data_IF_876640028984
#
_entry.id   IF_876640028984
#
_cell.length_a   1.000
_cell.length_b   1.000
_cell.length_c   1.000
_cell.angle_alpha   90.00
_cell.angle_beta   90.00
_cell.angle_gamma   90.00
#
_symmetry.space_group_name_H-M   'P 1'
#
loop_
_entity.id
_entity.type
_entity.pdbx_description
1 polymer ?
#
# COMPACT_ATOMS: atom_id res chain seq x y z
N UNK A 1 12.61 -18.99 -39.43
CA UNK A 1 12.22 -18.14 -37.80
C UNK A 1 13.37 -17.99 -36.92
N UNK A 2 13.67 -16.65 -37.15
CA UNK A 2 13.78 -15.05 -37.13
C UNK A 2 14.65 -15.45 -35.84
N UNK A 3 15.82 -14.95 -36.14
CA UNK A 3 16.88 -14.31 -35.22
C UNK A 3 16.77 -13.11 -35.07
N UNK A 4 15.50 -12.30 -35.27
CA UNK A 4 15.17 -10.75 -34.82
C UNK A 4 15.10 -10.25 -33.76
N UNK A 5 14.61 -10.50 -32.49
CA UNK A 5 14.31 -9.97 -31.60
C UNK A 5 15.06 -10.35 -29.98
N UNK A 6 16.31 -9.96 -30.22
CA UNK A 6 17.32 -9.13 -29.21
C UNK A 6 17.68 -7.83 -30.07
N UNK A 7 16.92 -6.96 -29.68
CA UNK A 7 17.60 -5.47 -29.66
C UNK A 7 17.21 -5.76 -28.58
N UNK A 8 18.94 -5.82 -27.60
CA UNK A 8 19.56 -5.17 -26.39
C UNK A 8 18.36 -3.71 -25.71
N UNK A 9 17.28 -4.22 -24.88
CA UNK A 9 16.39 -3.05 -24.62
C UNK A 9 17.83 -2.20 -23.58
N UNK A 10 18.35 -0.81 -24.15
CA UNK A 10 19.07 0.42 -22.92
C UNK A 10 18.56 0.03 -21.92
N UNK A 11 19.47 0.01 -21.25
CA UNK A 11 18.20 0.23 -19.41
C UNK A 11 18.10 1.64 -19.66
N UNK A 12 16.95 1.49 -19.40
CA UNK A 12 16.29 3.18 -19.57
C UNK A 12 16.14 3.33 -17.77
N UNK A 13 16.49 4.46 -17.54
CA UNK A 13 16.64 4.64 -16.43
C UNK A 13 15.24 5.12 -15.51
N UNK A 14 15.23 4.38 -14.30
CA UNK A 14 13.69 4.36 -13.60
C UNK A 14 13.69 5.63 -13.42
N UNK A 15 12.51 6.72 -13.17
CA UNK A 15 12.26 7.69 -12.42
C UNK A 15 10.68 7.51 -12.17
N UNK A 16 10.94 8.46 -11.00
CA UNK A 16 9.44 8.93 -10.31
C UNK A 16 9.56 10.37 -10.28
N UNK A 17 7.95 10.11 -10.63
CA UNK A 17 7.70 12.04 -10.55
C UNK A 17 6.34 11.30 -9.89
N UNK A 18 6.19 12.37 -8.49
CA UNK A 18 5.31 12.44 -7.70
C UNK A 18 4.32 13.65 -8.41
N UNK A 19 3.14 13.32 -8.24
CA UNK A 19 1.91 14.31 -8.62
C UNK A 19 1.32 14.51 -6.79
N UNK A 20 1.31 14.10 -5.90
CA UNK A 20 1.25 13.97 -4.50
C UNK A 20 1.82 13.30 -3.23
N UNK A 21 2.57 13.76 -2.93
CA UNK A 21 3.17 13.26 -1.46
C UNK A 21 3.04 14.36 -0.61
N UNK A 22 2.02 13.64 0.35
CA UNK A 22 2.17 13.99 2.22
C UNK A 22 2.65 13.13 3.21
N UNK A 23 2.31 12.53 4.28
CA UNK A 23 2.90 11.89 5.18
C UNK A 23 1.98 10.69 5.21
N UNK A 24 1.13 10.26 4.48
CA UNK A 24 -0.06 9.53 4.68
C UNK A 24 -0.35 8.83 3.39
N UNK A 25 -0.27 9.87 2.27
CA UNK A 25 -0.83 9.61 0.68
C UNK A 25 0.27 9.74 -0.39
N UNK A 26 0.70 8.86 -1.09
CA UNK A 26 1.71 9.24 -2.47
C UNK A 26 1.34 8.44 -3.42
N UNK A 27 0.97 9.72 -4.59
CA UNK A 27 0.76 9.41 -6.19
C UNK A 27 1.29 9.75 -6.90
N UNK A 28 1.90 9.06 -7.36
CA UNK A 28 3.52 9.08 -8.31
C UNK A 28 3.09 7.96 -9.55
N UNK A 29 4.15 8.28 -10.84
CA UNK A 29 4.68 7.57 -12.00
C UNK A 29 5.48 7.42 -12.27
N UNK A 30 6.15 5.98 -11.88
CA UNK A 30 7.11 5.26 -12.06
C UNK A 30 7.38 4.90 -13.71
N UNK A 31 8.17 5.06 -14.51
CA UNK A 31 8.74 5.34 -15.57
C UNK A 31 10.42 4.42 -15.68
N UNK A 32 10.14 3.67 -16.92
CA UNK A 32 11.09 2.81 -17.58
C UNK A 32 11.30 1.11 -16.36
N UNK A 33 10.42 1.43 -15.77
CA UNK A 33 10.21 -0.43 -14.72
C UNK A 33 9.68 -1.32 -15.42
N UNK A 34 9.93 -2.73 -15.26
CA UNK A 34 9.42 -3.74 -16.12
C UNK A 34 8.17 -3.86 -15.16
N UNK A 35 6.92 -4.46 -15.57
CA UNK A 35 6.15 -5.15 -15.02
C UNK A 35 6.46 -5.63 -13.60
N UNK A 36 7.40 -6.65 -13.68
CA UNK A 36 8.05 -7.41 -12.55
C UNK A 36 8.47 -6.27 -11.36
N UNK A 37 9.28 -5.38 -12.19
CA UNK A 37 9.41 -4.28 -11.04
C UNK A 37 8.83 -3.81 -10.06
N UNK A 38 7.51 -3.35 -10.96
CA UNK A 38 6.62 -2.48 -10.40
C UNK A 38 5.71 -3.76 -9.37
N UNK A 39 5.11 -4.67 -9.86
CA UNK A 39 5.10 -5.65 -8.91
C UNK A 39 5.81 -6.07 -7.41
N UNK A 40 6.90 -6.34 -7.79
CA UNK A 40 8.04 -6.66 -6.81
C UNK A 40 8.09 -5.08 -5.37
N UNK A 41 7.91 -3.82 -6.30
CA UNK A 41 7.99 -2.80 -5.07
C UNK A 41 6.65 -2.46 -4.43
N UNK A 42 5.30 -3.03 -4.94
CA UNK A 42 4.10 -2.68 -4.35
C UNK A 42 3.98 -3.83 -3.49
N UNK A 43 4.83 -4.98 -3.70
CA UNK A 43 4.38 -6.55 -2.83
C UNK A 43 5.60 -6.23 -1.37
N UNK A 44 6.53 -5.47 -2.26
CA UNK A 44 7.83 -5.11 -1.15
C UNK A 44 7.10 -4.07 0.06
N UNK A 45 6.35 -3.16 -0.16
CA UNK A 45 5.18 -2.35 0.56
C UNK A 45 4.57 -2.59 1.31
N UNK A 46 4.03 -3.71 1.19
CA UNK A 46 2.68 -4.30 1.46
C UNK A 46 3.57 -5.45 2.48
N UNK A 47 4.37 -6.27 2.16
CA UNK A 47 4.46 -7.68 2.72
C UNK A 47 6.03 -7.54 3.60
N UNK A 48 6.48 -6.41 3.17
CA UNK A 48 7.89 -6.55 3.68
C UNK A 48 8.87 -5.01 4.52
N UNK A 49 7.84 -4.79 4.74
CA UNK A 49 7.97 -3.33 5.68
C UNK A 49 7.63 -3.76 6.81
N UNK A 50 8.56 -3.49 8.18
CA UNK A 50 7.87 -4.02 9.57
C UNK A 50 6.82 -2.92 10.15
N UNK A 51 6.33 -3.26 11.05
CA UNK A 51 5.26 -1.92 11.83
C UNK A 51 5.27 -3.02 12.82
N UNK A 52 4.66 -1.76 14.00
CA UNK A 52 4.60 -2.48 15.32
C UNK A 52 2.78 -2.95 15.39
N UNK A 53 2.26 -3.85 15.91
CA UNK A 53 0.83 -4.05 16.05
C UNK A 53 0.70 -5.50 17.43
N UNK A 54 -0.59 -5.47 18.19
CA UNK A 54 -0.54 -6.10 19.20
C UNK A 54 -0.63 -7.65 19.04
N UNK A 55 0.44 -8.58 19.70
CA UNK A 55 0.42 -9.71 19.06
C UNK A 55 -0.20 -10.48 20.08
N UNK A 56 0.08 -10.08 21.58
CA UNK A 56 -0.25 -10.89 22.69
C UNK A 56 -1.16 -9.81 23.66
N UNK A 57 -1.98 -10.62 24.33
CA UNK A 57 -3.07 -10.15 25.22
C UNK A 57 -3.44 -11.35 26.90
N UNK A 58 -3.20 -10.13 27.84
CA UNK A 58 -3.53 -11.25 29.00
C UNK A 58 -4.62 -10.01 29.03
N UNK A 59 -5.60 -10.69 29.30
CA UNK A 59 -6.71 -9.95 29.62
C UNK A 59 -7.05 -10.85 31.57
N UNK A 60 -6.72 -9.91 32.61
CA UNK A 60 -7.22 -10.16 33.52
C UNK A 60 -8.68 -9.73 34.39
N UNK A 61 -9.56 -9.25 33.59
CA UNK A 61 -10.92 -8.46 33.68
C UNK A 61 -11.44 -8.78 32.74
N UNK A 62 -12.77 -9.06 32.20
CA UNK A 62 -13.52 -9.05 31.01
C UNK A 62 -14.70 -9.08 31.51
N UNK A 63 -15.39 -8.33 31.83
CA UNK A 63 -17.13 -8.08 32.18
C UNK A 63 -17.98 -7.73 30.70
N UNK A 64 -17.53 -6.79 29.99
CA UNK A 64 -18.25 -6.63 28.36
C UNK A 64 -18.84 -7.95 27.42
N UNK A 65 -19.48 -7.60 26.91
CA UNK A 65 -20.57 -8.53 25.92
C UNK A 65 -19.65 -9.29 24.60
N UNK A 66 -17.84 -8.39 24.46
CA UNK A 66 -17.45 -9.18 23.83
C UNK A 66 -16.43 -10.69 24.46
N UNK A 67 -16.07 -11.44 24.04
CA UNK A 67 -15.28 -12.46 24.12
C UNK A 67 -14.05 -12.38 23.83
N UNK A 68 -13.30 -12.96 24.95
CA UNK A 68 -11.53 -12.27 24.86
C UNK A 68 -10.92 -12.03 23.16
N UNK A 69 -11.12 -13.21 22.70
CA UNK A 69 -10.67 -13.77 21.08
C UNK A 69 -11.16 -12.34 20.38
N UNK A 70 -12.37 -11.89 20.65
CA UNK A 70 -12.71 -10.87 19.56
C UNK A 70 -12.41 -9.41 20.26
N UNK A 71 -11.86 -9.80 21.33
CA UNK A 71 -11.42 -8.43 22.21
C UNK A 71 -9.70 -7.97 21.43
N UNK A 72 -8.69 -9.10 21.75
CA UNK A 72 -7.68 -9.86 21.38
C UNK A 72 -7.93 -9.35 19.50
N UNK A 73 -8.71 -9.73 18.86
CA UNK A 73 -8.22 -9.64 17.27
C UNK A 73 -8.81 -8.50 16.81
N UNK A 74 -10.00 -7.60 17.44
CA UNK A 74 -9.90 -6.21 17.23
C UNK A 74 -8.50 -4.85 17.57
N UNK A 75 -8.21 -5.29 19.26
CA UNK A 75 -6.49 -4.68 19.51
C UNK A 75 -5.38 -5.36 18.57
N UNK A 76 -5.30 -6.32 17.95
CA UNK A 76 -4.52 -6.53 16.95
C UNK A 76 -4.34 -5.30 15.96
N UNK A 77 -5.39 -5.34 15.00
CA UNK A 77 -6.16 -4.19 14.29
C UNK A 77 -5.61 -2.91 14.07
N UNK A 78 -5.26 -2.52 15.78
CA UNK A 78 -4.97 -0.93 16.04
C UNK A 78 -3.62 -0.89 15.44
N UNK A 79 -3.64 -0.09 14.20
CA UNK A 79 -2.64 0.93 13.77
C UNK A 79 -1.53 1.28 14.81
N UNK A 80 -0.11 1.38 15.43
CA UNK A 80 0.49 1.61 16.04
C UNK A 80 1.61 2.52 15.25
N UNK A 81 1.66 3.67 15.54
CA UNK A 81 3.19 4.34 15.70
C UNK A 81 4.42 3.66 15.89
N UNK A 82 5.06 4.04 14.72
CA UNK A 82 6.45 2.88 14.59
C UNK A 82 7.17 3.81 14.28
N UNK A 83 8.92 3.44 15.32
CA UNK A 83 9.70 3.74 14.89
C UNK A 83 10.62 2.94 14.69
N UNK A 84 10.81 2.69 13.61
CA UNK A 84 12.27 1.46 12.88
C UNK A 84 13.75 1.78 13.01
N UNK A 85 14.18 3.17 14.03
CA UNK A 85 15.16 3.27 14.27
C UNK A 85 15.23 2.81 16.02
N UNK A 86 13.90 2.47 16.43
CA UNK A 86 14.15 2.21 18.01
C UNK A 86 13.61 0.90 18.25
N UNK A 87 12.53 -0.14 17.57
CA UNK A 87 12.75 -1.05 17.83
C UNK A 87 12.92 -1.86 16.61
N UNK A 88 13.82 -3.53 16.96
CA UNK A 88 14.10 -4.73 16.40
C UNK A 88 12.88 -5.52 16.17
N UNK A 89 13.02 -6.18 15.07
CA UNK A 89 12.05 -7.63 14.95
C UNK A 89 12.61 -8.68 16.48
N UNK A 90 11.51 -9.21 16.76
CA UNK A 90 12.05 -9.51 18.08
C UNK A 90 12.84 -11.22 17.94
N UNK A 91 12.94 -11.58 17.11
CA UNK A 91 14.07 -12.32 16.38
C UNK A 91 15.18 -12.34 16.04
N UNK A 92 15.72 -11.08 15.75
CA UNK A 92 17.35 -10.38 15.81
C UNK A 92 17.45 -9.44 17.05
N UNK A 93 16.48 -9.17 18.21
CA UNK A 93 17.38 -8.43 18.63
C UNK A 93 17.99 -8.94 19.78
N UNK A 94 19.13 -8.35 20.36
CA UNK A 94 19.95 -8.54 21.10
C UNK A 94 19.52 -9.24 22.61
N UNK A 95 18.21 -9.31 22.70
CA UNK A 95 17.59 -10.08 23.79
C UNK A 95 17.48 -11.25 23.38
N UNK A 96 17.70 -11.83 22.11
CA UNK A 96 17.19 -13.15 21.86
C UNK A 96 15.77 -13.71 21.75
N UNK A 97 15.38 -12.69 21.91
CA UNK A 97 13.68 -12.83 21.34
C UNK A 97 12.65 -12.68 22.92
N UNK A 98 13.69 -12.49 24.31
CA UNK A 98 12.95 -11.97 25.69
C UNK A 98 12.16 -11.34 25.75
N UNK A 99 11.47 -10.16 24.71
CA UNK A 99 10.68 -9.43 25.17
C UNK A 99 11.47 -8.23 25.48
N UNK A 100 12.22 -7.39 25.43
CA UNK A 100 13.30 -6.26 26.39
C UNK A 100 12.37 -4.69 25.06
N UNK A 101 12.33 -3.78 25.98
CA UNK A 101 12.08 -2.48 25.30
C UNK A 101 12.16 -1.98 23.98
N UNK A 102 13.29 -2.87 23.32
CA UNK A 102 13.58 -2.55 21.98
C UNK A 102 13.15 -3.46 21.23
N UNK A 103 12.42 -4.31 21.59
CA UNK A 103 11.80 -5.20 20.45
C UNK A 103 10.16 -5.67 21.30
N UNK A 104 9.71 -5.05 22.18
CA UNK A 104 8.55 -5.17 22.61
C UNK A 104 7.79 -4.03 23.57
N UNK A 105 6.70 -3.88 22.93
CA UNK A 105 5.99 -2.46 23.71
C UNK A 105 4.61 -2.92 24.46
N UNK A 106 4.57 -2.43 25.73
CA UNK A 106 3.52 -2.73 26.53
C UNK A 106 2.40 -1.62 26.50
N UNK A 107 0.97 -2.55 26.43
CA UNK A 107 -0.09 -1.39 26.35
C UNK A 107 -0.83 -1.86 27.75
N UNK A 108 -1.38 -0.82 28.66
CA UNK A 108 -2.53 -1.04 29.39
C UNK A 108 -3.42 -0.71 29.53
N UNK A 109 -4.46 -1.69 29.82
CA UNK A 109 -6.14 -0.54 29.55
C UNK A 109 -6.83 -1.15 31.12
N UNK A 110 -7.02 -0.26 31.72
CA UNK A 110 -8.39 -0.54 32.59
C UNK A 110 -9.53 0.44 32.98
N UNK A 111 -10.46 0.13 32.33
CA UNK A 111 -11.37 0.88 32.42
C UNK A 111 -12.78 0.34 32.69
N UNK A 112 -13.94 1.03 33.58
CA UNK A 112 -15.02 0.87 34.28
C UNK A 112 -16.49 1.45 33.69
N UNK A 113 -17.25 0.57 33.42
CA UNK A 113 -18.45 1.53 32.42
C UNK A 113 -19.35 2.31 33.36
N UNK A 114 -20.56 3.19 32.97
CA UNK A 114 -20.67 2.79 31.28
C UNK A 114 -19.80 3.92 30.71
N UNK A 115 -19.07 3.33 29.58
CA UNK A 115 -18.04 3.83 28.56
C UNK A 115 -18.09 3.24 27.17
N UNK A 116 -17.94 3.53 25.99
CA UNK A 116 -17.30 3.19 24.93
C UNK A 116 -15.72 2.94 25.05
N UNK A 117 -15.16 2.35 24.91
CA UNK A 117 -13.47 2.01 25.27
C UNK A 117 -12.68 2.31 23.88
N UNK A 118 -12.20 3.35 23.63
CA UNK A 118 -11.65 3.55 22.52
C UNK A 118 -9.82 2.99 22.38
N UNK A 119 -9.19 3.52 21.26
CA UNK A 119 -7.56 3.15 21.20
C UNK A 119 -7.03 3.92 21.90
N UNK A 120 -7.33 5.63 22.14
CA UNK A 120 -6.96 6.56 23.15
C UNK A 120 -7.30 6.03 24.49
N UNK A 121 -7.53 5.55 24.89
CA UNK A 121 -7.68 5.09 26.13
C UNK A 121 -6.63 4.13 26.51
N UNK A 122 -5.83 3.17 25.67
CA UNK A 122 -4.77 2.37 25.56
C UNK A 122 -3.39 3.37 25.90
N UNK A 123 -3.07 2.97 27.15
CA UNK A 123 -1.63 3.57 27.69
C UNK A 123 -0.38 2.83 27.40
N UNK A 124 -0.03 3.20 26.38
CA UNK A 124 1.51 2.61 26.21
C UNK A 124 2.59 3.03 27.24
N UNK A 125 3.79 2.24 27.16
CA UNK A 125 4.43 2.32 28.37
C UNK A 125 5.28 3.17 27.42
N UNK A 126 5.85 3.15 26.58
CA UNK A 126 6.89 4.00 25.41
C UNK A 126 5.82 5.28 24.33
N UNK A 127 5.92 6.11 25.10
CA UNK A 127 5.30 7.48 24.85
C UNK A 127 5.11 7.89 23.19
N UNK A 128 6.25 7.33 22.21
CA UNK A 128 6.11 7.17 21.11
C UNK A 128 5.52 6.18 20.16
N UNK A 129 5.19 4.79 20.98
CA UNK A 129 4.02 4.47 20.21
C UNK A 129 3.18 4.24 20.99
N UNK A 130 2.20 5.13 20.26
CA UNK A 130 0.88 5.32 20.64
C UNK A 130 -0.06 4.43 19.33
N UNK A 131 -1.38 4.65 19.52
CA UNK A 131 -2.05 4.43 18.34
C UNK A 131 -2.33 5.35 17.43
N UNK A 132 -2.50 4.91 16.50
CA UNK A 132 -2.37 6.28 15.20
C UNK A 132 -3.80 7.21 15.15
N UNK A 133 -4.83 6.81 15.76
CA UNK A 133 -6.01 6.88 16.07
C UNK A 133 -6.60 6.74 17.45
N UNK A 134 -7.02 8.12 18.03
CA UNK A 134 -7.53 7.71 19.30
C UNK A 134 -8.92 7.50 19.44
N UNK A 135 -9.69 7.37 18.51
CA UNK A 135 -11.18 7.15 18.08
C UNK A 135 -11.64 5.93 17.53
N UNK A 136 -10.72 5.13 17.48
CA UNK A 136 -10.97 3.66 16.75
C UNK A 136 -11.88 2.76 18.25
N UNK A 137 -13.06 2.45 18.17
CA UNK A 137 -13.93 1.86 19.29
C UNK A 137 -13.43 0.59 19.56
N UNK A 138 -13.17 0.15 20.73
CA UNK A 138 -12.20 -1.31 21.08
C UNK A 138 -14.13 -2.19 21.47
N UNK A 139 -14.61 -1.87 22.67
CA UNK A 139 -15.96 -2.38 23.33
C UNK A 139 -16.63 -0.91 24.15
N UNK A 140 -17.88 -1.60 24.04
CA UNK A 140 -18.71 -0.67 24.90
C UNK A 140 -19.64 -1.17 26.08
N UNK A 141 -19.07 -0.42 27.28
CA UNK A 141 -19.25 -1.21 28.83
C UNK A 141 -20.69 -0.38 28.73
N UNK A 142 -21.22 -1.03 29.71
CA UNK A 142 -22.35 -0.66 30.73
C UNK A 142 -22.21 -0.66 31.95
N UNK A 143 -23.21 -0.09 32.47
CA UNK A 143 -22.57 0.11 33.72
C UNK A 143 -22.45 -1.30 34.83
N UNK A 144 -21.41 -1.27 35.58
CA UNK A 144 -20.93 -2.16 36.25
C UNK A 144 -20.18 -3.13 35.25
N UNK A 145 -20.28 -3.07 33.87
CA UNK A 145 -18.85 -4.03 33.33
C UNK A 145 -17.52 -2.94 33.62
N UNK A 146 -16.64 -3.89 33.63
CA UNK A 146 -15.02 -3.82 33.38
C UNK A 146 -14.55 -4.24 32.38
N UNK A 147 -13.00 -3.72 32.21
CA UNK A 147 -11.91 -4.34 31.11
C UNK A 147 -11.07 -4.03 31.64
N UNK A 148 -9.49 -5.05 31.76
CA UNK A 148 -8.57 -4.90 32.72
C UNK A 148 -8.03 -5.66 31.79
N UNK A 149 -6.80 -5.43 30.73
CA UNK A 149 -6.02 -5.68 29.87
C UNK A 149 -4.53 -5.21 30.00
N UNK A 150 -3.66 -5.87 29.58
CA UNK A 150 -2.37 -6.03 29.25
C UNK A 150 -2.01 -6.22 27.76
N UNK A 151 -1.66 -5.49 26.78
CA UNK A 151 -1.21 -5.95 25.26
C UNK A 151 0.08 -5.34 24.96
N UNK A 152 0.32 -6.75 24.63
CA UNK A 152 2.03 -6.46 23.80
C UNK A 152 2.14 -6.32 22.42
N UNK A 153 2.65 -5.24 22.25
CA UNK A 153 2.89 -4.71 20.54
C UNK A 153 4.53 -5.43 20.41
N UNK A 154 4.51 -5.97 19.16
CA UNK A 154 5.89 -6.55 18.60
C UNK A 154 6.14 -5.80 17.11
N UNK A 155 7.15 -5.88 17.21
CA UNK A 155 7.66 -5.81 15.83
C UNK A 155 7.64 -6.77 14.34
N UNK A 156 7.12 -6.77 13.26
CA UNK A 156 6.57 -7.66 12.35
C UNK A 156 6.51 -7.18 10.89
N UNK A 157 6.35 -7.98 9.74
CA UNK A 157 5.70 -7.66 8.76
C UNK A 157 4.60 -8.36 8.04
N UNK A 158 4.16 -7.74 6.71
CA UNK A 158 2.47 -7.59 6.94
C UNK A 158 2.78 -9.29 5.69
N UNK A 159 3.78 -10.20 5.60
CA UNK A 159 4.12 -11.58 5.44
C UNK A 159 3.53 -12.06 6.47
N UNK A 160 3.65 -12.29 7.81
CA UNK A 160 3.47 -12.92 8.69
C UNK A 160 1.75 -12.57 8.79
N UNK A 161 1.14 -11.59 9.07
CA UNK A 161 0.01 -11.61 9.42
C UNK A 161 -0.41 -9.78 8.63
N UNK A 162 -1.64 -9.94 7.93
CA UNK A 162 -2.47 -8.22 7.70
C UNK A 162 -1.86 -7.52 8.29
N UNK A 163 -2.16 -7.63 9.94
CA UNK A 163 -1.93 -6.67 10.95
C UNK A 163 -0.90 -5.80 10.80
N UNK A 164 0.27 -6.70 10.12
CA UNK A 164 0.99 -5.48 10.13
C UNK A 164 1.89 -5.52 8.78
N UNK A 165 0.77 -5.04 8.18
CA UNK A 165 0.72 -4.36 6.59
C UNK A 165 0.22 -3.02 7.14
N UNK A 166 1.23 -1.94 6.76
CA UNK A 166 1.59 -0.78 6.88
C UNK A 166 0.58 0.24 5.58
N UNK A 167 0.29 -0.71 4.64
CA UNK A 167 -1.01 0.04 4.13
C UNK A 167 -1.79 -0.49 3.62
N UNK A 168 -3.10 0.93 3.89
CA UNK A 168 -4.12 0.76 3.47
C UNK A 168 -4.80 0.26 1.86
N UNK A 169 -4.11 1.33 1.21
CA UNK A 169 -3.96 0.99 -0.60
C UNK A 169 -2.93 1.39 -0.85
N UNK A 170 -2.30 0.43 -1.72
CA UNK A 170 -1.10 0.24 -2.18
C UNK A 170 -1.33 -0.89 -3.34
N UNK A 171 -1.47 0.09 -4.72
CA UNK A 171 -1.69 -0.40 -6.18
C UNK A 171 -0.94 0.30 -7.52
N UNK A 172 -1.01 -0.31 -8.15
CA UNK A 172 -0.97 0.44 -9.55
C UNK A 172 -1.72 0.08 -10.45
N UNK A 173 -1.49 0.94 -11.95
CA UNK A 173 -2.38 0.87 -13.15
C UNK A 173 -1.26 0.91 -14.39
N UNK A 174 -1.43 0.75 -15.33
CA UNK A 174 -0.41 0.98 -16.38
C UNK A 174 -1.05 2.98 -16.86
N UNK A 175 0.49 3.61 -17.58
CA UNK A 175 -0.20 4.75 -17.70
C UNK A 175 -0.62 4.77 -19.38
N UNK A 176 -2.01 5.40 -19.24
CA UNK A 176 -3.19 5.07 -20.21
C UNK A 176 -2.88 5.90 -21.86
N UNK A 177 -2.82 4.92 -22.77
CA UNK A 177 -2.81 5.95 -24.03
C UNK A 177 -4.13 5.96 -24.59
N UNK A 178 -4.83 7.12 -24.93
CA UNK A 178 -6.10 7.21 -25.76
C UNK A 178 -5.79 7.90 -27.50
N UNK A 179 -5.90 6.68 -28.10
CA UNK A 179 -5.70 7.58 -29.28
C UNK A 179 -7.04 8.01 -29.59
N UNK A 180 -7.08 9.14 -30.67
CA UNK A 180 -8.36 9.55 -31.42
C UNK A 180 -8.24 9.69 -32.46
N UNK A 181 -8.86 8.67 -33.43
CA UNK A 181 -8.44 9.12 -35.07
C UNK A 181 -9.83 10.33 -35.78
N UNK A 182 -8.97 10.41 -37.05
CA UNK A 182 -9.78 11.85 -37.55
C UNK A 182 -11.23 11.10 -37.94
N UNK A 183 -11.90 9.89 -38.36
CA UNK A 183 -13.10 9.23 -38.76
C UNK A 183 -13.67 10.20 -37.41
N UNK A 184 -13.38 10.43 -36.22
CA UNK A 184 -14.36 11.11 -35.21
C UNK A 184 -14.91 12.22 -35.69
N UNK A 185 -16.44 12.03 -34.79
CA UNK A 185 -17.68 12.47 -35.60
C UNK A 185 -18.12 13.80 -34.50
N UNK A 186 -17.16 13.78 -33.43
CA UNK A 186 -17.74 14.28 -32.10
C UNK A 186 -19.32 13.77 -31.30
N UNK A 187 -19.75 12.64 -31.90
CA UNK A 187 -21.28 12.50 -31.52
C UNK A 187 -21.31 12.13 -30.16
N UNK A 188 -20.27 12.55 -29.09
CA UNK A 188 -20.70 12.51 -27.53
C UNK A 188 -20.75 11.13 -27.02
N UNK A 189 -21.02 10.44 -27.26
CA UNK A 189 -21.29 8.74 -26.76
C UNK A 189 -20.41 8.70 -26.03
N UNK A 190 -18.95 8.82 -26.64
CA UNK A 190 -17.85 8.29 -25.65
C UNK A 190 -17.35 9.06 -24.66
N UNK A 191 -17.87 10.29 -24.41
CA UNK A 191 -18.26 11.44 -23.27
C UNK A 191 -19.09 10.89 -21.97
N UNK A 192 -20.41 11.19 -23.11
CA UNK A 192 -21.54 10.56 -22.23
C UNK A 192 -21.31 8.62 -21.26
N UNK A 193 -20.78 7.85 -21.71
CA UNK A 193 -20.61 6.57 -21.55
C UNK A 193 -18.60 6.49 -20.30
N UNK A 194 -18.50 7.56 -20.47
CA UNK A 194 -17.21 7.81 -19.53
C UNK A 194 -17.26 7.98 -18.01
N UNK A 195 -17.31 6.78 -17.04
CA UNK A 195 -17.54 7.13 -15.37
C UNK A 195 -16.51 8.08 -14.69
N UNK A 196 -15.35 8.33 -15.55
CA UNK A 196 -14.41 9.42 -14.73
C UNK A 196 -14.44 10.64 -15.59
N UNK A 197 -15.43 11.06 -16.43
CA UNK A 197 -15.48 12.08 -17.47
C UNK A 197 -14.05 12.74 -17.53
N UNK A 198 -13.36 12.03 -17.80
CA UNK A 198 -11.88 12.19 -18.92
C UNK A 198 -11.94 12.65 -20.31
N UNK A 199 -12.99 12.81 -20.90
CA UNK A 199 -13.35 13.12 -22.33
C UNK A 199 -13.99 14.35 -22.41
N UNK A 200 -14.02 15.16 -23.50
CA UNK A 200 -15.01 16.35 -23.75
C UNK A 200 -14.85 16.36 -25.22
N UNK A 201 -16.13 17.05 -25.68
CA UNK A 201 -16.04 17.58 -26.93
C UNK A 201 -15.59 19.12 -27.35
N UNK A 202 -14.49 18.99 -28.13
CA UNK A 202 -14.29 20.21 -28.54
C UNK A 202 -14.31 20.65 -29.95
N UNK A 203 -15.03 21.31 -30.03
CA UNK A 203 -15.28 21.41 -31.76
C UNK A 203 -15.64 20.57 -32.57
N UNK A 204 -14.82 19.92 -33.33
CA UNK A 204 -15.37 19.13 -34.16
C UNK A 204 -14.48 17.61 -33.71
N UNK A 205 -13.88 17.32 -32.57
CA UNK A 205 -13.47 16.36 -31.87
C UNK A 205 -13.79 15.97 -30.70
N UNK A 206 -13.88 14.70 -30.13
CA UNK A 206 -13.32 14.22 -28.72
C UNK A 206 -11.86 14.98 -28.27
N UNK A 207 -11.92 15.40 -27.34
CA UNK A 207 -10.46 15.32 -26.42
C UNK A 207 -10.20 14.72 -25.48
N UNK A 208 -9.23 14.72 -24.45
CA UNK A 208 -9.04 14.01 -23.13
C UNK A 208 -9.12 15.81 -22.63
N UNK A 209 -9.82 15.92 -21.20
CA UNK A 209 -9.49 16.99 -20.14
C UNK A 209 -7.92 17.24 -19.81
N UNK A 210 -7.71 18.23 -20.09
CA UNK A 210 -6.16 18.61 -19.59
C UNK A 210 -6.30 17.70 -17.73
N UNK A 211 -5.23 17.09 -17.93
CA UNK A 211 -4.53 17.18 -16.37
C UNK A 211 -5.61 15.29 -15.99
N UNK A 212 -6.51 15.06 -16.73
CA UNK A 212 -7.35 13.97 -16.28
C UNK A 212 -7.01 12.60 -16.87
N UNK A 213 -6.27 12.34 -17.92
CA UNK A 213 -5.40 11.66 -18.71
C UNK A 213 -5.30 10.86 -17.41
N UNK A 214 -4.61 10.64 -16.12
CA UNK A 214 -4.07 9.59 -14.82
C UNK A 214 -5.65 9.34 -14.63
N UNK A 215 -6.60 9.76 -14.46
CA UNK A 215 -7.59 9.51 -13.92
C UNK A 215 -8.64 8.32 -14.60
N UNK A 216 -7.81 7.88 -16.09
CA UNK A 216 -8.74 6.97 -16.82
C UNK A 216 -8.72 5.43 -15.95
N UNK A 217 -9.63 4.61 -15.68
CA UNK A 217 -9.27 3.51 -15.49
C UNK A 217 -9.26 2.07 -16.25
N UNK A 218 -8.91 2.41 -17.94
CA UNK A 218 -9.13 1.42 -18.80
C UNK A 218 -9.84 0.42 -19.52
N UNK A 219 -11.16 0.94 -18.73
CA UNK A 219 -12.14 0.10 -18.80
C UNK A 219 -12.76 -0.37 -20.53
N UNK A 220 -12.38 0.72 -21.05
CA UNK A 220 -12.55 0.74 -22.27
C UNK A 220 -14.24 0.97 -22.97
N UNK A 221 -15.07 1.31 -22.05
CA UNK A 221 -16.57 1.76 -21.86
C UNK A 221 -16.69 2.57 -23.39
N UNK A 222 -15.40 3.60 -23.55
CA UNK A 222 -15.36 4.75 -24.49
C UNK A 222 -15.69 4.23 -25.83
N UNK A 223 -14.49 3.03 -25.81
CA UNK A 223 -13.98 2.22 -27.33
C UNK A 223 -15.84 1.25 -27.74
N UNK A 224 -16.39 0.86 -27.03
CA UNK A 224 -17.65 0.36 -26.51
C UNK A 224 -18.57 1.33 -27.46
N UNK A 225 -18.98 2.39 -26.76
CA UNK A 225 -19.27 3.38 -27.01
C UNK A 225 -19.67 3.66 -28.38
N UNK A 226 -18.44 4.11 -28.51
CA UNK A 226 -17.83 4.57 -30.32
C UNK A 226 -18.55 3.64 -31.15
N UNK A 227 -18.13 2.15 -31.19
CA UNK A 227 -18.51 1.15 -32.21
C UNK A 227 -20.14 1.37 -32.00
N UNK A 228 -20.91 1.70 -31.11
CA UNK A 228 -22.50 1.71 -30.45
C UNK A 228 -22.68 2.57 -31.59
N UNK A 229 -21.89 3.84 -31.86
CA UNK A 229 -22.62 4.98 -33.03
C UNK A 229 -22.75 4.67 -34.31
N UNK A 230 -22.48 3.53 -35.07
CA UNK A 230 -22.40 3.12 -36.06
C UNK A 230 -21.48 3.92 -37.07
N UNK A 231 -20.59 4.60 -36.81
CA UNK A 231 -19.48 5.25 -37.52
C UNK A 231 -18.70 4.45 -38.04
N UNK A 232 -17.96 2.92 -37.99
CA UNK A 232 -17.43 2.35 -38.80
C UNK A 232 -17.29 0.93 -38.07
N UNK A 233 -16.71 0.24 -38.94
CA UNK A 233 -16.44 -1.37 -38.49
C UNK A 233 -15.23 -1.30 -37.08
N UNK A 234 -14.54 0.14 -36.96
CA UNK A 234 -13.21 0.46 -35.90
C UNK A 234 -13.47 1.19 -35.01
N UNK A 235 -13.57 1.56 -33.82
CA UNK A 235 -13.86 2.26 -32.72
C UNK A 235 -13.27 3.64 -33.13
N UNK A 236 -13.44 4.94 -33.40
CA UNK A 236 -12.31 6.39 -33.80
C UNK A 236 -11.55 6.70 -32.29
N UNK A 237 -12.22 6.09 -31.17
CA UNK A 237 -11.30 6.16 -30.00
C UNK A 237 -10.80 4.99 -29.68
N UNK A 238 -9.01 4.75 -29.26
CA UNK A 238 -8.85 3.61 -28.60
C UNK A 238 -8.24 3.60 -27.35
N UNK A 239 -8.29 2.71 -26.43
CA UNK A 239 -7.59 2.45 -25.38
C UNK A 239 -6.60 1.79 -25.38
N UNK A 240 -5.46 2.64 -25.55
CA UNK A 240 -3.99 1.28 -25.09
C UNK A 240 -3.10 1.79 -23.46
N UNK A 241 -2.40 0.66 -22.90
CA UNK A 241 -1.42 1.13 -21.93
C UNK A 241 -0.08 1.22 -22.51
N UNK A 242 0.45 2.45 -22.21
CA UNK A 242 1.95 2.86 -22.48
C UNK A 242 2.84 1.70 -21.42
N UNK A 243 4.25 1.04 -22.11
CA UNK A 243 4.58 0.06 -21.80
C UNK A 243 5.93 1.04 -20.67
N UNK A 244 6.11 -0.01 -19.85
CA UNK A 244 7.38 0.72 -19.08
C UNK A 244 6.84 1.60 -18.27
N UNK A 245 5.25 2.01 -18.24
CA UNK A 245 5.02 3.23 -17.34
C UNK A 245 3.87 2.94 -16.39
N UNK A 246 3.83 3.37 -15.49
CA UNK A 246 2.70 2.94 -14.24
C UNK A 246 2.69 4.21 -13.29
N UNK A 247 1.41 4.20 -12.76
CA UNK A 247 0.77 5.08 -11.92
C UNK A 247 0.51 4.32 -10.73
N UNK A 248 0.88 4.68 -9.51
CA UNK A 248 0.98 4.17 -8.72
C UNK A 248 0.29 5.35 -7.33
N UNK A 249 -0.40 4.16 -6.06
CA UNK A 249 -1.12 4.95 -5.32
C UNK A 249 -0.93 4.36 -4.27
N UNK A 250 -0.27 5.08 -3.24
CA UNK A 250 0.11 4.24 -2.04
C UNK A 250 -0.40 5.04 -0.60
N UNK A 251 -1.59 5.04 -0.16
CA UNK A 251 -1.73 4.95 1.16
C UNK A 251 -1.77 4.70 2.51
N UNK A 252 -0.76 4.93 3.58
CA UNK A 252 -0.17 4.57 4.80
C UNK A 252 -1.52 4.36 5.87
N UNK A 253 -1.21 3.19 6.52
CA UNK A 253 -2.82 3.42 7.77
C UNK A 253 -2.53 4.10 8.62
N UNK A 254 -0.81 4.72 8.70
CA UNK A 254 -0.33 5.97 9.59
C UNK A 254 0.74 5.29 10.31
N UNK A 255 0.82 4.14 10.47
CA UNK A 255 1.86 3.94 11.38
C UNK A 255 3.07 4.16 11.19
N UNK A 256 3.52 4.23 10.08
CA UNK A 256 4.73 5.17 9.23
C UNK A 256 4.23 5.88 8.00
N UNK A 257 5.72 6.98 8.02
CA UNK A 257 5.30 8.09 6.92
C UNK A 257 5.18 6.88 5.39
N UNK A 258 4.34 7.90 4.39
CA UNK A 258 4.51 6.79 3.28
C UNK A 258 6.18 6.56 2.56
N UNK A 259 6.52 8.01 2.92
CA UNK A 259 8.20 7.77 1.93
C UNK A 259 9.13 6.78 2.76
N UNK A 260 8.91 6.48 3.92
CA UNK A 260 9.40 6.10 4.57
C UNK A 260 8.91 4.11 4.15
N UNK A 261 7.69 3.72 4.02
CA UNK A 261 7.35 2.34 3.54
C UNK A 261 7.91 2.34 2.02
N UNK A 262 7.97 3.47 1.07
CA UNK A 262 8.55 3.26 -0.12
C UNK A 262 9.98 2.99 0.03
N UNK A 263 11.03 4.09 0.69
CA UNK A 263 12.18 3.96 1.09
C UNK A 263 12.77 2.30 1.41
N UNK A 264 12.02 2.11 2.87
CA UNK A 264 12.14 0.44 3.33
C UNK A 264 11.75 -0.29 1.99
N UNK A 265 10.82 -0.61 1.27
CA UNK A 265 10.90 -1.22 0.18
C UNK A 265 11.93 -1.42 -0.80
N UNK A 266 12.55 -0.56 -0.98
CA UNK A 266 13.47 -0.17 -2.24
C UNK A 266 14.46 -0.74 -1.69
N UNK A 267 14.80 -1.07 0.22
CA UNK A 267 15.91 -1.11 0.28
C UNK A 267 16.22 -2.25 0.71
N UNK A 268 15.00 -3.02 1.00
CA UNK A 268 14.46 -4.79 0.87
C UNK A 268 14.82 -5.29 -0.21
N UNK A 269 14.25 -4.63 -1.28
CA UNK A 269 14.74 -4.99 -2.64
C UNK A 269 16.21 -4.99 -2.65
N UNK A 270 17.08 -4.03 -2.87
CA UNK A 270 18.07 -4.12 -3.28
C UNK A 270 19.17 -5.51 -2.13
N UNK A 271 18.86 -5.13 -0.94
CA UNK A 271 19.10 -6.18 -0.25
C UNK A 271 19.09 -7.38 -0.25
N UNK A 272 17.81 -8.16 -0.93
CA UNK A 272 17.87 -8.91 -1.47
C UNK A 272 18.58 -9.86 -2.86
N UNK A 273 18.64 -8.46 -3.49
CA UNK A 273 19.40 -8.55 -4.66
C UNK A 273 20.60 -8.73 -4.38
N UNK A 274 21.59 -7.88 -3.76
CA UNK A 274 22.81 -7.84 -2.80
C UNK A 274 23.23 -9.71 -2.11
N UNK A 275 22.24 -9.72 -1.25
CA UNK A 275 22.41 -11.49 -1.02
C UNK A 275 22.63 -12.35 -2.02
N UNK A 276 21.89 -12.53 -2.83
CA UNK A 276 21.96 -13.09 -4.00
C UNK A 276 22.59 -13.22 -4.85
N UNK A 277 23.30 -11.96 -5.08
CA UNK A 277 24.64 -11.96 -5.62
C UNK A 277 25.98 -12.39 -5.07
N UNK A 278 25.56 -12.45 -3.55
CA UNK A 278 26.61 -13.09 -2.44
C UNK A 278 26.70 -14.93 -2.94
N UNK A 279 25.48 -15.12 -2.90
CA UNK A 279 25.64 -16.47 -3.00
C UNK A 279 25.54 -17.35 -4.20
N UNK A 280 25.37 -16.43 -4.76
CA UNK A 280 26.03 -16.95 -6.78
C UNK A 280 27.22 -17.22 -6.71
N UNK A 281 28.07 -15.51 -6.19
CA UNK A 281 29.38 -15.84 -5.77
C UNK A 281 30.23 -16.80 -4.96
N UNK A 282 29.69 -17.02 -4.41
CA UNK A 282 30.42 -18.38 -3.05
C UNK A 282 30.40 -19.57 -3.99
N UNK A 283 28.93 -19.72 -4.92
CA UNK A 283 28.89 -20.96 -5.58
C UNK A 283 29.72 -20.96 -7.05
N UNK A 284 29.85 -19.85 -7.47
CA UNK A 284 30.87 -19.72 -8.78
C UNK A 284 32.67 -19.68 -8.26
N UNK A 285 32.48 -19.71 -6.93
CA UNK A 285 34.25 -19.69 -6.42
C UNK A 285 34.80 -18.43 -6.70
N UNK A 286 33.96 -17.45 -7.38
CA UNK A 286 34.36 -15.88 -7.66
C UNK A 286 35.07 -15.46 -6.10
N UNK A 287 35.78 -16.20 -5.25
CA UNK A 287 36.53 -14.77 -4.26
C UNK A 287 36.79 -13.62 -4.79
N UNK A 288 36.35 -12.54 -4.77
CA UNK A 288 36.93 -11.21 -5.24
C UNK A 288 38.66 -11.40 -4.21
N UNK A 289 39.41 -11.46 -4.68
CA UNK A 289 40.64 -11.01 -4.28
C UNK A 289 41.31 -9.70 -4.56
#
# INVERSE_FOLDING_TARGET
MSRERRQARKASVMEIEFSSLDDTLARFTLTGASPAFANGFRRAMIGEVPTLAIEDVRIYDNTSAFFDEMLAHRLGLIPIKTDLSTYSIKEKCSCGGAGCPGCMVTFTLSVEGPKTVLSGDLIPQDPNATPVYDNIPIVKLTKGQKLVIEAHAVLNTGREHAKWQPTLVCGFKNHPVISISESCDACAMCVDECPRGILAVRGKKVEVVDGKLTDCSMCKLCEKACLSSGIGDEPAITISAEADRYIFVVESDGSLPVKEIMNRALYYIRDQSDELERQIGEISGDEKK
#
